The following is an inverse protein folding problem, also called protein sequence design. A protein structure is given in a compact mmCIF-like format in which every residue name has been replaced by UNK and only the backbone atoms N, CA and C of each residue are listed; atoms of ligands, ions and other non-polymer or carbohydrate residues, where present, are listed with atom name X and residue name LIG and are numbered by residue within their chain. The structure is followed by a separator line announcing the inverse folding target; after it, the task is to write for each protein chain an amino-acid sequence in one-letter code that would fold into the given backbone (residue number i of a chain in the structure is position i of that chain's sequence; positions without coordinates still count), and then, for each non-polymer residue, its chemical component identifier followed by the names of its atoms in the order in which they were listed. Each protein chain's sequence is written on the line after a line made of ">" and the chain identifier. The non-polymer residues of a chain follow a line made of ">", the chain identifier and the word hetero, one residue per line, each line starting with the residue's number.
data_IF_248306984090
#
_entry.id   IF_248306984090
#
_cell.length_a   1.000
_cell.length_b   1.000
_cell.length_c   1.000
_cell.angle_alpha   90.00
_cell.angle_beta   90.00
_cell.angle_gamma   90.00
#
_symmetry.space_group_name_H-M   'P 1'
#
loop_
_entity.id
_entity.type
_entity.pdbx_description
1 polymer ?
#
# COMPACT_ATOMS: atom_id res chain seq x y z
N UNK A 1 -87.06 72.11 36.07
CA UNK A 1 -85.94 72.67 36.72
C UNK A 1 -84.82 71.96 37.12
N UNK A 2 -83.43 72.30 36.46
CA UNK A 2 -82.06 71.87 36.96
C UNK A 2 -81.43 70.78 36.23
N UNK A 3 -80.05 71.12 36.10
CA UNK A 3 -79.61 70.57 35.33
C UNK A 3 -78.06 69.73 36.31
N UNK A 4 -77.44 68.59 35.62
CA UNK A 4 -76.06 68.82 35.68
C UNK A 4 -75.50 67.63 34.46
N UNK A 5 -74.84 68.10 33.87
CA UNK A 5 -73.20 68.30 33.90
C UNK A 5 -72.27 66.88 33.69
N UNK A 6 -71.66 66.85 32.44
CA UNK A 6 -70.15 66.32 32.16
C UNK A 6 -70.05 64.79 32.87
N UNK A 7 -69.30 64.16 32.16
CA UNK A 7 -67.98 63.72 32.42
C UNK A 7 -67.52 62.26 31.04
N UNK A 8 -66.63 62.38 30.31
CA UNK A 8 -65.40 61.29 29.54
C UNK A 8 -65.76 60.08 30.01
N UNK A 9 -65.66 59.32 28.78
CA UNK A 9 -65.26 58.01 28.97
C UNK A 9 -64.73 57.53 27.31
N UNK A 10 -62.97 57.77 27.27
CA UNK A 10 -63.17 56.92 26.33
C UNK A 10 -62.79 55.19 26.24
N UNK A 11 -62.60 54.28 25.20
CA UNK A 11 -62.44 53.33 25.11
C UNK A 11 -62.04 52.61 24.10
N UNK A 12 -60.50 52.82 24.18
CA UNK A 12 -59.73 52.58 22.97
C UNK A 12 -59.95 50.76 22.81
N UNK A 13 -60.18 50.45 21.43
CA UNK A 13 -60.07 49.65 20.69
C UNK A 13 -58.99 48.64 20.82
N UNK A 14 -58.56 47.59 21.94
CA UNK A 14 -57.37 46.88 22.26
C UNK A 14 -57.27 46.27 20.69
N UNK A 15 -56.72 46.74 20.01
CA UNK A 15 -55.81 45.97 19.20
C UNK A 15 -54.48 44.95 19.73
N UNK A 16 -55.11 43.49 19.85
CA UNK A 16 -53.83 42.51 19.73
C UNK A 16 -53.05 43.01 18.93
N UNK A 17 -51.59 43.06 19.13
CA UNK A 17 -50.50 42.78 18.16
C UNK A 17 -50.42 41.53 18.17
N UNK A 18 -49.97 40.92 16.66
CA UNK A 18 -49.77 39.37 16.67
C UNK A 18 -47.89 39.79 16.20
N UNK A 19 -47.38 39.84 17.28
CA UNK A 19 -45.67 39.63 16.97
C UNK A 19 -44.60 38.77 17.34
N UNK A 20 -45.63 37.95 18.69
CA UNK A 20 -44.31 36.98 19.06
C UNK A 20 -44.34 35.54 18.43
N UNK A 21 -44.96 34.92 17.32
CA UNK A 21 -45.14 33.62 17.34
C UNK A 21 -43.63 33.59 16.02
N UNK A 22 -43.68 34.88 15.39
CA UNK A 22 -42.79 34.61 14.34
C UNK A 22 -41.33 34.26 14.37
N UNK A 23 -40.91 34.79 15.77
CA UNK A 23 -39.35 34.99 16.34
C UNK A 23 -39.10 33.38 16.84
N UNK A 24 -40.01 32.48 17.66
CA UNK A 24 -39.92 31.46 18.31
C UNK A 24 -39.83 30.22 16.93
N UNK A 25 -40.49 30.62 16.22
CA UNK A 25 -40.60 29.35 14.80
C UNK A 25 -39.28 29.65 13.61
N UNK A 26 -38.91 31.13 13.84
CA UNK A 26 -37.14 31.22 13.24
C UNK A 26 -36.56 30.72 14.12
N UNK A 27 -36.14 30.61 15.60
CA UNK A 27 -35.06 30.25 16.15
C UNK A 27 -35.01 28.45 16.37
N UNK A 28 -36.51 27.79 16.14
CA UNK A 28 -36.78 26.83 16.34
C UNK A 28 -35.84 25.64 14.95
N UNK A 29 -36.48 26.58 13.77
CA UNK A 29 -36.03 26.33 12.46
C UNK A 29 -34.47 25.91 12.37
N UNK A 30 -33.77 27.30 12.76
CA UNK A 30 -32.19 27.57 12.96
C UNK A 30 -31.93 26.35 13.83
N UNK A 31 -32.12 26.07 15.16
CA UNK A 31 -31.79 25.24 15.69
C UNK A 31 -31.67 23.42 15.28
N UNK A 32 -33.13 23.23 14.09
CA UNK A 32 -32.79 22.13 14.04
C UNK A 32 -31.77 21.81 12.95
N UNK A 33 -32.13 22.88 12.09
CA UNK A 33 -30.84 22.84 10.83
C UNK A 33 -29.67 23.10 11.03
N UNK A 34 -28.91 23.10 12.28
CA UNK A 34 -27.50 23.00 13.15
C UNK A 34 -27.59 22.01 13.46
N UNK A 35 -28.24 21.36 14.42
CA UNK A 35 -28.48 19.74 14.71
C UNK A 35 -28.63 19.05 13.15
N UNK A 36 -29.40 19.05 12.68
CA UNK A 36 -29.14 18.16 10.64
C UNK A 36 -27.55 18.52 10.72
N UNK A 37 -26.68 19.62 10.73
CA UNK A 37 -25.85 19.57 9.91
C UNK A 37 -24.30 19.00 11.06
N UNK A 38 -24.71 19.10 12.21
CA UNK A 38 -23.69 18.04 13.48
C UNK A 38 -23.99 16.75 13.17
N UNK A 39 -24.83 16.04 13.06
CA UNK A 39 -25.25 14.71 12.43
C UNK A 39 -25.00 14.69 11.39
N UNK A 40 -25.00 15.19 10.48
CA UNK A 40 -24.52 15.08 8.94
C UNK A 40 -22.96 15.06 8.85
N UNK A 41 -22.36 16.00 9.48
CA UNK A 41 -20.69 15.83 10.11
C UNK A 41 -20.29 14.25 10.59
N UNK A 42 -20.84 14.30 11.64
CA UNK A 42 -20.58 12.71 12.34
C UNK A 42 -20.41 11.60 11.53
N UNK A 43 -21.92 11.54 10.64
CA UNK A 43 -22.02 10.49 10.16
C UNK A 43 -20.72 10.06 8.85
N UNK A 44 -20.24 11.00 8.42
CA UNK A 44 -19.12 11.64 7.36
C UNK A 44 -18.18 10.99 8.00
N UNK A 45 -17.85 11.85 9.22
CA UNK A 45 -16.64 11.23 10.11
C UNK A 45 -16.58 9.74 10.03
N UNK A 46 -17.55 9.55 10.71
CA UNK A 46 -17.71 7.71 10.85
C UNK A 46 -17.50 6.74 9.46
N UNK A 47 -18.05 6.88 8.44
CA UNK A 47 -17.81 6.58 7.25
C UNK A 47 -16.24 6.79 7.03
N UNK A 48 -15.91 7.96 6.64
CA UNK A 48 -14.59 8.24 6.81
C UNK A 48 -13.54 7.41 7.28
N UNK A 49 -13.41 7.10 9.11
CA UNK A 49 -13.19 6.16 9.41
C UNK A 49 -12.59 4.73 9.49
N UNK A 50 -14.31 4.52 8.99
CA UNK A 50 -13.90 2.88 8.46
C UNK A 50 -13.70 2.42 6.93
N UNK A 51 -13.95 3.74 6.11
CA UNK A 51 -13.27 3.94 4.88
C UNK A 51 -11.91 3.24 4.79
N UNK A 52 -10.88 4.61 5.79
CA UNK A 52 -9.53 4.88 5.82
C UNK A 52 -9.24 3.12 6.86
N UNK A 53 -9.82 2.93 7.59
CA UNK A 53 -9.54 1.65 8.60
C UNK A 53 -9.22 0.10 7.79
N UNK A 54 -10.30 0.30 7.02
CA UNK A 54 -10.44 -0.76 5.60
C UNK A 54 -9.78 -0.74 4.67
N UNK A 55 -9.14 0.72 4.30
CA UNK A 55 -8.16 1.21 3.44
C UNK A 55 -6.76 0.06 3.82
N UNK A 56 -6.42 0.45 4.97
CA UNK A 56 -4.89 0.53 5.84
C UNK A 56 -5.02 -1.37 5.99
N UNK A 57 -6.01 -1.99 5.95
CA UNK A 57 -6.51 -3.50 6.26
C UNK A 57 -5.98 -4.42 4.76
N UNK A 58 -6.41 -3.54 4.19
CA UNK A 58 -6.36 -4.04 2.33
C UNK A 58 -4.86 -4.24 2.06
N UNK A 59 -4.21 -2.82 2.43
CA UNK A 59 -2.94 -2.26 2.29
C UNK A 59 -1.85 -3.19 2.72
N UNK A 60 -2.08 -4.12 4.44
CA UNK A 60 -1.41 -4.89 4.77
C UNK A 60 -1.52 -6.23 4.38
N UNK A 61 -3.04 -6.75 3.75
CA UNK A 61 -2.98 -7.67 3.43
C UNK A 61 -1.94 -8.05 1.61
N UNK A 62 -2.23 -7.10 1.36
CA UNK A 62 -1.53 -6.53 -0.08
C UNK A 62 0.11 -6.99 -0.02
N UNK A 63 0.14 -5.98 1.64
CA UNK A 63 1.61 -6.36 1.52
C UNK A 63 2.46 -7.58 2.03
N UNK A 64 1.47 -8.55 2.81
CA UNK A 64 1.63 -9.62 3.10
C UNK A 64 1.72 -10.76 1.90
N UNK A 65 1.13 -10.41 0.79
CA UNK A 65 0.99 -11.64 -0.34
C UNK A 65 2.22 -10.71 -1.05
N UNK A 66 2.43 -9.63 -1.40
CA UNK A 66 4.28 -9.07 -2.26
C UNK A 66 5.26 -9.43 -1.50
N UNK A 67 5.30 -9.75 0.03
CA UNK A 67 6.51 -10.51 0.78
C UNK A 67 6.08 -11.95 -0.04
N UNK A 68 5.32 -12.64 0.08
CA UNK A 68 4.86 -13.93 -0.43
C UNK A 68 5.40 -14.35 -1.94
N UNK A 69 4.93 -13.45 -2.39
CA UNK A 69 5.39 -13.36 -4.22
C UNK A 69 7.14 -12.95 -4.41
N UNK A 70 7.40 -12.46 -3.38
CA UNK A 70 9.19 -12.03 -3.59
C UNK A 70 9.59 -13.21 -3.25
N UNK A 71 9.75 -13.81 -2.25
CA UNK A 71 10.01 -15.09 -1.96
C UNK A 71 10.01 -16.48 -3.08
N UNK A 72 9.04 -16.37 -3.66
CA UNK A 72 8.45 -17.32 -4.92
C UNK A 72 9.47 -17.34 -5.86
N UNK A 73 9.40 -15.50 -6.26
CA UNK A 73 10.41 -15.43 -7.00
C UNK A 73 11.61 -15.60 -6.96
N UNK A 74 12.41 -15.40 -5.91
CA UNK A 74 13.93 -15.59 -4.96
C UNK A 74 13.83 -17.31 -5.47
N UNK A 75 12.74 -18.26 -5.54
CA UNK A 75 12.89 -19.77 -5.49
C UNK A 75 13.03 -20.26 -7.05
N UNK A 76 12.67 -18.74 -7.68
CA UNK A 76 12.26 -19.30 -9.07
C UNK A 76 13.30 -18.86 -9.70
N UNK A 77 14.46 -18.04 -9.43
CA UNK A 77 16.06 -17.80 -9.17
C UNK A 77 16.36 -18.66 -9.28
N UNK A 78 16.41 -19.44 -7.86
CA UNK A 78 17.38 -20.19 -7.96
C UNK A 78 17.39 -21.54 -8.74
N UNK A 79 16.25 -21.78 -8.80
CA UNK A 79 15.90 -22.72 -9.73
C UNK A 79 16.33 -22.51 -10.94
N UNK A 80 16.58 -21.29 -11.72
CA UNK A 80 17.33 -21.08 -13.24
C UNK A 80 18.24 -21.36 -12.80
N UNK A 81 19.14 -20.58 -12.17
CA UNK A 81 20.93 -20.85 -11.69
C UNK A 81 21.00 -22.38 -11.67
N UNK A 82 20.00 -23.25 -10.56
CA UNK A 82 20.65 -24.43 -11.26
C UNK A 82 20.25 -25.10 -12.76
N UNK A 83 19.48 -24.39 -13.34
CA UNK A 83 19.87 -25.05 -14.78
C UNK A 83 21.00 -24.62 -15.27
N UNK A 84 21.30 -23.30 -15.35
CA UNK A 84 22.67 -23.29 -15.89
C UNK A 84 23.67 -23.71 -15.20
N UNK A 85 23.45 -23.89 -14.31
CA UNK A 85 24.65 -25.22 -13.47
C UNK A 85 25.08 -26.47 -14.04
N UNK A 86 23.67 -27.04 -14.64
CA UNK A 86 23.26 -28.14 -14.91
C UNK A 86 23.97 -28.13 -16.57
N UNK A 87 23.19 -27.12 -17.43
CA UNK A 87 23.86 -26.43 -18.91
C UNK A 87 25.36 -26.94 -18.69
N UNK A 88 26.08 -26.05 -17.57
CA UNK A 88 27.68 -25.97 -17.64
C UNK A 88 28.56 -27.09 -17.60
N UNK A 89 27.79 -27.84 -16.59
CA UNK A 89 28.20 -29.52 -16.85
C UNK A 89 27.48 -30.65 -17.90
N UNK A 90 26.62 -30.41 -18.51
CA UNK A 90 25.81 -30.74 -19.72
C UNK A 90 27.08 -30.28 -21.13
N UNK A 91 27.47 -29.24 -20.88
CA UNK A 91 28.67 -28.54 -22.12
C UNK A 91 30.21 -29.13 -21.91
N UNK A 92 30.42 -28.96 -20.34
CA UNK A 92 31.98 -29.94 -20.40
C UNK A 92 31.45 -31.22 -20.92
N UNK A 93 30.36 -31.92 -19.87
CA UNK A 93 30.68 -33.47 -21.11
C UNK A 93 30.39 -33.79 -22.01
N UNK A 94 29.68 -32.36 -22.96
CA UNK A 94 29.33 -32.39 -24.49
C UNK A 94 31.14 -32.45 -25.26
N UNK A 95 31.66 -31.52 -24.67
CA UNK A 95 32.74 -31.13 -25.07
C UNK A 95 33.47 -31.82 -24.89
N UNK A 96 33.91 -32.90 -23.75
CA UNK A 96 35.06 -34.24 -23.39
C UNK A 96 34.50 -35.10 -24.43
N UNK A 97 33.00 -35.59 -24.85
CA UNK A 97 32.99 -36.41 -26.27
C UNK A 97 32.98 -36.19 -27.41
N UNK A 98 32.74 -35.05 -27.58
CA UNK A 98 34.12 -34.21 -28.61
C UNK A 98 35.48 -34.41 -29.23
N UNK A 99 35.56 -35.01 -28.15
CA UNK A 99 37.10 -35.40 -27.90
C UNK A 99 37.06 -36.79 -28.18
N UNK A 100 36.41 -37.59 -27.72
CA UNK A 100 36.46 -38.69 -27.70
C UNK A 100 36.02 -39.63 -28.65
N UNK A 101 34.87 -39.06 -29.34
CA UNK A 101 34.66 -39.00 -31.12
C UNK A 101 35.18 -38.04 -31.91
N UNK A 102 36.55 -38.08 -31.79
CA UNK A 102 36.99 -36.99 -33.18
C UNK A 102 36.35 -37.99 -33.95
N UNK A 103 34.93 -36.40 -35.02
CA UNK A 103 34.66 -37.07 -36.20
C UNK A 103 35.62 -38.18 -37.01
N UNK A 104 34.81 -39.47 -37.49
CA UNK A 104 35.74 -40.14 -38.26
C UNK A 104 36.15 -39.58 -39.73
N UNK A 105 36.41 -37.82 -39.54
CA UNK A 105 36.65 -37.42 -40.84
C UNK A 105 37.69 -36.10 -40.44
N UNK A 106 38.43 -35.91 -39.71
CA UNK A 106 38.74 -34.74 -40.01
C UNK A 106 40.58 -35.31 -38.82
N UNK A 107 41.52 -34.65 -40.03
CA UNK A 107 43.01 -34.76 -39.73
C UNK A 107 43.61 -34.00 -38.78
N UNK A 108 44.99 -34.58 -38.45
CA UNK A 108 45.32 -34.21 -36.77
C UNK A 108 46.06 -32.56 -36.68
N UNK A 109 45.69 -31.53 -35.96
CA UNK A 109 46.63 -30.73 -36.11
C UNK A 109 47.38 -30.51 -34.87
N UNK A 110 48.64 -29.91 -34.95
CA UNK A 110 49.74 -29.98 -33.53
C UNK A 110 48.76 -29.26 -32.28
N UNK A 111 50.18 -29.22 -31.19
CA UNK A 111 49.39 -28.43 -29.93
C UNK A 111 49.65 -27.61 -29.26
N UNK A 112 48.74 -26.67 -28.70
CA UNK A 112 49.14 -25.11 -28.27
C UNK A 112 49.88 -25.38 -27.41
N UNK A 113 50.37 -23.87 -26.43
CA UNK A 113 50.02 -23.67 -25.21
C UNK A 113 49.06 -22.69 -24.67
N UNK A 114 48.60 -22.79 -23.41
CA UNK A 114 47.67 -22.44 -22.13
C UNK A 114 48.52 -21.40 -21.40
N UNK A 115 47.69 -20.16 -20.91
CA UNK A 115 47.86 -19.26 -19.83
C UNK A 115 46.72 -19.17 -19.21
N UNK A 116 47.06 -19.10 -18.30
CA UNK A 116 45.67 -18.47 -16.77
C UNK A 116 45.03 -18.06 -16.66
N UNK A 117 43.43 -18.14 -16.01
CA UNK A 117 42.97 -17.17 -15.90
C UNK A 117 42.32 -17.27 -13.91
N UNK A 118 42.61 -16.21 -13.25
CA UNK A 118 42.63 -16.29 -12.12
C UNK A 118 41.15 -14.99 -12.08
N UNK A 119 39.95 -16.16 -11.17
CA UNK A 119 38.79 -15.21 -10.75
C UNK A 119 38.81 -15.68 -9.48
N UNK A 120 38.52 -14.76 -8.52
CA UNK A 120 38.07 -15.16 -7.03
C UNK A 120 36.81 -14.30 -6.74
N UNK A 121 35.70 -14.90 -5.78
CA UNK A 121 34.56 -14.99 -5.89
C UNK A 121 34.03 -14.53 -4.15
N UNK A 122 32.88 -13.93 -3.72
CA UNK A 122 32.54 -13.68 -2.85
C UNK A 122 31.97 -12.60 -1.74
N UNK A 123 31.24 -12.54 -0.80
CA UNK A 123 29.90 -13.06 -1.03
C UNK A 123 29.43 -11.70 0.11
N UNK A 124 27.88 -12.04 0.55
CA UNK A 124 27.24 -11.05 0.94
C UNK A 124 26.91 -11.08 2.28
N UNK A 125 26.49 -10.52 3.08
CA UNK A 125 25.41 -10.68 4.48
C UNK A 125 24.83 -9.00 4.73
N UNK A 126 23.78 -9.00 5.37
CA UNK A 126 22.84 -8.77 6.00
C UNK A 126 22.68 -9.65 7.66
N UNK A 127 22.04 -8.79 8.79
CA UNK A 127 21.57 -8.18 9.13
C UNK A 127 21.30 -7.18 10.57
N UNK A 128 20.80 -6.14 11.02
CA UNK A 128 20.46 -6.20 12.27
C UNK A 128 18.93 -5.42 12.64
N UNK A 129 17.94 -5.60 13.21
CA UNK A 129 16.94 -5.31 13.85
C UNK A 129 16.99 -4.40 15.14
N UNK A 130 16.98 -3.22 15.36
CA UNK A 130 16.48 -2.40 16.83
C UNK A 130 15.33 -1.54 16.72
N UNK A 131 14.05 -1.89 17.68
CA UNK A 131 12.72 -1.37 18.46
C UNK A 131 13.79 -0.36 19.03
N UNK A 132 12.69 0.86 19.43
CA UNK A 132 13.00 0.77 20.68
C UNK A 132 10.89 1.63 21.40
N UNK A 133 10.46 1.28 22.00
CA UNK A 133 8.95 1.56 22.70
C UNK A 133 9.15 3.24 22.95
N UNK A 134 7.82 3.56 23.59
CA UNK A 134 7.47 4.44 24.02
C UNK A 134 5.82 4.88 24.18
N UNK A 135 5.66 4.82 25.23
CA UNK A 135 3.93 5.24 26.37
C UNK A 135 2.88 5.68 25.37
N UNK A 136 1.62 5.75 25.78
CA UNK A 136 0.35 6.73 26.10
C UNK A 136 0.02 7.46 26.85
N UNK A 137 -0.23 9.10 26.58
CA UNK A 137 -0.28 9.42 27.23
C UNK A 137 -2.18 9.92 27.10
N UNK A 138 -2.69 10.04 28.11
CA UNK A 138 -4.17 10.24 28.37
C UNK A 138 -4.10 11.99 28.61
N UNK A 139 -4.62 12.82 28.33
CA UNK A 139 -5.62 14.23 28.61
C UNK A 139 -7.24 14.24 28.47
N UNK A 140 -7.39 14.26 29.89
CA UNK A 140 -9.02 14.55 30.26
C UNK A 140 -8.92 15.98 30.25
N UNK A 141 -10.11 16.29 29.82
CA UNK A 141 -10.61 17.84 30.19
C UNK A 141 -11.95 17.61 29.45
N UNK A 142 -13.06 17.87 30.59
CA UNK A 142 -14.46 18.30 30.68
C UNK A 142 -14.96 19.63 29.93
N UNK A 143 -16.01 19.68 29.02
CA UNK A 143 -17.27 20.45 29.23
C UNK A 143 -17.99 20.96 28.00
N UNK A 144 -18.90 21.01 28.45
CA UNK A 144 -20.33 21.14 27.70
C UNK A 144 -20.99 20.01 26.41
N UNK A 145 -21.96 20.49 26.17
CA UNK A 145 -22.43 19.45 25.69
C UNK A 145 -22.75 19.96 24.08
N UNK A 146 -21.92 21.16 23.74
CA UNK A 146 -22.15 21.82 22.81
C UNK A 146 -20.77 21.47 22.06
N UNK A 147 -19.81 21.52 22.54
CA UNK A 147 -18.43 21.44 22.36
C UNK A 147 -17.89 20.34 22.80
N UNK A 148 -18.47 19.15 22.87
CA UNK A 148 -18.35 17.34 23.19
C UNK A 148 -18.21 17.28 22.00
N UNK A 149 -19.68 17.35 21.48
CA UNK A 149 -19.66 17.33 19.21
C UNK A 149 -18.82 17.51 18.70
N UNK A 150 -17.93 18.95 18.68
CA UNK A 150 -16.91 18.93 18.19
C UNK A 150 -15.81 18.50 18.38
N UNK A 151 -15.47 18.23 19.73
CA UNK A 151 -14.40 17.52 20.38
C UNK A 151 -14.48 15.89 19.80
N UNK A 152 -15.62 15.48 19.42
CA UNK A 152 -15.81 14.18 19.16
C UNK A 152 -15.50 14.05 17.16
N UNK A 153 -15.80 14.95 16.74
CA UNK A 153 -15.15 15.39 15.58
C UNK A 153 -14.09 15.91 15.21
N UNK A 154 -13.53 16.67 16.19
CA UNK A 154 -11.96 16.34 15.61
C UNK A 154 -10.97 15.58 16.51
N UNK A 155 -11.20 14.20 17.41
CA UNK A 155 -11.01 13.12 17.45
C UNK A 155 -10.92 12.25 16.49
N UNK A 156 -12.04 12.16 16.01
CA UNK A 156 -12.26 11.40 14.57
C UNK A 156 -11.27 11.76 13.32
N UNK A 157 -11.44 13.12 13.01
CA UNK A 157 -10.31 14.02 12.41
C UNK A 157 -9.19 13.70 12.23
N UNK A 158 -8.11 13.59 13.85
CA UNK A 158 -7.35 13.36 14.26
C UNK A 158 -6.98 11.60 13.76
N UNK A 159 -8.00 10.76 14.12
CA UNK A 159 -7.93 9.52 13.85
C UNK A 159 -7.26 8.85 12.11
N UNK A 160 -8.28 9.76 11.46
CA UNK A 160 -8.35 9.68 10.04
C UNK A 160 -6.64 10.03 9.54
N UNK A 161 -6.73 11.00 10.02
CA UNK A 161 -5.27 11.64 9.71
C UNK A 161 -4.27 10.85 10.21
N UNK A 162 -4.19 10.17 11.10
CA UNK A 162 -3.32 9.23 11.49
C UNK A 162 -3.13 7.93 10.69
N UNK A 163 -4.54 7.40 10.02
CA UNK A 163 -4.89 6.29 9.71
C UNK A 163 -4.35 6.63 7.89
N UNK A 164 -4.54 7.78 7.69
CA UNK A 164 -4.06 8.32 6.11
C UNK A 164 -2.67 8.61 6.00
N UNK A 165 -1.49 8.80 7.71
CA UNK A 165 -0.52 8.45 7.39
C UNK A 165 0.09 7.11 7.38
N UNK A 166 -0.64 6.47 8.19
CA UNK A 166 -0.56 4.73 8.25
C UNK A 166 -0.64 4.20 6.63
N UNK A 167 -1.59 5.07 6.11
CA UNK A 167 -1.76 4.12 4.43
C UNK A 167 -0.48 4.88 3.40
N UNK A 168 -0.07 6.09 3.75
CA UNK A 168 0.29 6.84 3.03
C UNK A 168 1.90 5.91 2.89
N UNK A 169 1.93 5.65 4.39
CA UNK A 169 3.42 4.91 4.69
C UNK A 169 3.55 3.19 4.30
N UNK A 170 2.42 3.04 4.28
CA UNK A 170 2.74 1.43 3.90
C UNK A 170 2.54 1.33 1.80
N UNK A 171 1.91 2.62 1.38
CA UNK A 171 1.42 2.30 -0.14
C UNK A 171 3.31 2.67 -0.38
N UNK A 172 3.87 3.95 0.34
CA UNK A 172 5.57 3.75 0.03
C UNK A 172 6.21 2.87 0.11
N UNK A 173 6.02 1.64 1.23
CA UNK A 173 6.88 0.24 1.19
C UNK A 173 5.95 -0.76 0.32
N UNK A 174 4.80 -0.90 -0.54
CA UNK A 174 4.65 -1.45 -1.33
C UNK A 174 5.12 -1.54 -2.51
N UNK A 175 5.40 0.62 -2.83
CA UNK A 175 5.79 0.71 -3.64
C UNK A 175 6.85 0.18 -4.32
N UNK A 176 8.20 0.34 -3.08
CA UNK A 176 9.69 -0.36 -2.77
C UNK A 176 9.36 -1.38 -3.35
N UNK A 177 8.72 -2.23 -2.71
CA UNK A 177 8.57 -3.86 -2.72
C UNK A 177 8.35 -4.09 -4.27
N UNK A 178 7.32 -3.48 -5.05
CA UNK A 178 6.92 -4.01 -6.15
C UNK A 178 8.38 -3.29 -7.20
N UNK A 179 8.88 -1.92 -7.39
CA UNK A 179 9.92 -1.76 -7.61
C UNK A 179 11.30 -2.65 -7.86
N UNK A 180 11.40 -3.43 -6.65
CA UNK A 180 12.41 -4.07 -6.16
C UNK A 180 12.00 -5.68 -6.96
N UNK A 181 11.03 -6.32 -6.72
CA UNK A 181 10.17 -7.54 -7.65
C UNK A 181 10.49 -7.36 -9.27
N UNK A 182 10.08 -6.21 -9.70
CA UNK A 182 10.15 -5.99 -11.16
C UNK A 182 11.58 -5.95 -11.53
N UNK A 183 12.25 -5.48 -10.74
CA UNK A 183 14.17 -5.67 -11.01
C UNK A 183 14.37 -6.89 -11.13
N UNK A 184 13.69 -7.76 -9.52
CA UNK A 184 14.15 -9.16 -10.16
C UNK A 184 13.71 -10.07 -11.04
N UNK A 185 12.38 -9.44 -11.62
CA UNK A 185 11.78 -10.15 -12.99
C UNK A 185 12.00 -10.16 -14.29
N UNK A 186 12.99 -8.82 -14.33
CA UNK A 186 13.37 -8.25 -15.35
C UNK A 186 15.12 -9.37 -15.72
N UNK A 187 15.82 -9.50 -14.45
CA UNK A 187 17.10 -10.42 -14.36
C UNK A 187 16.59 -11.85 -14.73
N UNK A 188 15.08 -12.55 -14.26
CA UNK A 188 14.57 -13.55 -14.31
C UNK A 188 14.23 -14.28 -15.87
N UNK A 189 14.03 -13.17 -16.24
CA UNK A 189 13.41 -12.90 -17.90
C UNK A 189 15.15 -13.17 -18.66
N UNK A 190 15.51 -12.47 -18.36
CA UNK A 190 17.23 -12.28 -19.39
C UNK A 190 17.61 -13.67 -18.78
N UNK A 191 17.99 -14.38 -17.30
CA UNK A 191 18.21 -15.94 -16.88
C UNK A 191 17.90 -17.14 -17.61
N UNK A 192 16.55 -16.79 -17.89
CA UNK A 192 15.57 -17.62 -18.48
C UNK A 192 16.19 -18.07 -19.67
N UNK A 193 15.90 -16.84 -20.50
CA UNK A 193 16.70 -16.73 -22.27
C UNK A 193 17.39 -17.23 -22.49
N UNK A 194 18.65 -17.07 -21.34
CA UNK A 194 19.96 -17.53 -21.73
C UNK A 194 20.04 -18.88 -21.32
N UNK A 195 19.83 -19.77 -20.39
CA UNK A 195 19.48 -21.06 -20.03
C UNK A 195 18.63 -21.76 -21.62
N UNK A 196 17.69 -21.04 -22.06
CA UNK A 196 16.68 -21.82 -23.44
C UNK A 196 17.78 -21.65 -24.54
N UNK A 197 18.45 -20.47 -24.77
CA UNK A 197 19.51 -20.37 -25.94
C UNK A 197 20.61 -21.37 -25.68
N UNK A 198 21.13 -21.18 -24.49
CA UNK A 198 22.01 -22.80 -24.19
C UNK A 198 21.91 -24.35 -24.82
N UNK A 199 20.80 -24.44 -24.06
CA UNK A 199 19.89 -26.07 -24.33
C UNK A 199 19.67 -25.94 -25.21
N UNK A 200 18.97 -25.71 -26.32
CA UNK A 200 19.23 -25.05 -27.71
C UNK A 200 20.50 -25.72 -28.76
N UNK A 201 21.48 -24.55 -28.32
CA UNK A 201 22.51 -25.43 -28.56
C UNK A 201 23.43 -26.56 -28.11
N UNK A 202 23.16 -26.81 -26.95
CA UNK A 202 23.65 -28.40 -26.34
C UNK A 202 22.32 -30.12 -27.54
N UNK A 203 21.51 -29.24 -27.17
CA UNK A 203 20.39 -30.46 -28.13
C UNK A 203 21.22 -30.62 -29.45
N UNK A 204 21.56 -29.14 -30.51
CA UNK A 204 22.04 -29.73 -31.48
C UNK A 204 23.52 -29.76 -31.52
N UNK A 205 24.58 -29.95 -30.52
CA UNK A 205 25.52 -30.46 -30.19
C UNK A 205 25.60 -31.80 -29.87
N UNK A 206 24.57 -32.49 -29.48
CA UNK A 206 24.25 -33.94 -29.08
C UNK A 206 23.75 -34.29 -30.46
N UNK A 207 22.81 -34.05 -31.09
CA UNK A 207 22.25 -34.21 -32.32
C UNK A 207 23.16 -34.38 -33.57
N UNK A 208 24.87 -33.66 -33.43
CA UNK A 208 25.42 -34.17 -34.38
C UNK A 208 26.62 -35.01 -33.86
N UNK A 209 26.57 -35.24 -32.16
CA UNK A 209 27.45 -36.49 -31.82
C UNK A 209 27.00 -37.72 -32.43
N UNK A 210 25.33 -37.93 -31.87
CA UNK A 210 24.80 -38.78 -32.60
C UNK A 210 24.56 -39.38 -34.03
#
# INVERSE_FOLDING_TARGET
>A
MRRALFEQGSQPDNKKLPESSNASTSHASIQQQLQQQREAKRAIAEEMLMSVANTNAQCAETLAELDRQGEQLARAHDKVRGVHEHLSMAEQHLHRMEHFFPSLSRPPQPPQPVADTASDRRKAQAPVVTSPANQPRQSSMEQSASSSDDAQLDMALEQITNGLQLLQNQSRVLGAELDRQNAKLGGLEQDVDTANSRLRQDNRRVRNLM
#
